data_IF_916932560155
#
_entry.id   IF_916932560155
#
_cell.length_a   1.000
_cell.length_b   1.000
_cell.length_c   1.000
_cell.angle_alpha   90.00
_cell.angle_beta   90.00
_cell.angle_gamma   90.00
#
_symmetry.space_group_name_H-M   'P 1'
#
loop_
_entity.id
_entity.type
_entity.pdbx_description
1 polymer ?
#
# COMPACT_ATOMS: atom_id res chain seq x y z
N UNK A 1 20.90 -15.83 -15.80
CA UNK A 1 20.06 -14.44 -15.70
C UNK A 1 19.12 -14.70 -14.88
N UNK A 2 19.38 -14.21 -13.83
CA UNK A 2 17.88 -14.73 -12.81
C UNK A 2 17.08 -13.50 -13.03
N UNK A 3 15.67 -13.93 -13.23
CA UNK A 3 14.41 -12.95 -13.86
C UNK A 3 14.20 -12.54 -11.99
N UNK A 4 14.05 -11.68 -12.40
CA UNK A 4 13.44 -10.81 -11.09
C UNK A 4 11.82 -11.12 -11.83
N UNK A 5 11.07 -12.10 -10.83
CA UNK A 5 9.21 -12.08 -10.12
C UNK A 5 9.00 -11.14 -9.57
N UNK A 6 8.51 -10.08 -10.02
CA UNK A 6 7.74 -9.16 -9.13
C UNK A 6 6.70 -9.72 -9.13
N UNK A 7 6.20 -10.36 -7.54
CA UNK A 7 5.20 -10.79 -7.49
C UNK A 7 4.45 -9.49 -6.55
N UNK A 8 3.64 -8.50 -6.77
CA UNK A 8 2.06 -8.32 -6.56
C UNK A 8 1.12 -8.86 -5.93
N UNK A 9 1.33 -8.83 -4.08
CA UNK A 9 0.47 -9.35 -4.01
C UNK A 9 -1.30 -8.20 -3.19
N UNK A 10 -2.64 -8.37 -3.75
CA UNK A 10 -3.46 -7.52 -3.55
C UNK A 10 -4.86 -8.33 -4.19
N UNK A 11 -5.75 -7.40 -3.79
CA UNK A 11 -7.06 -7.82 -4.26
C UNK A 11 -7.23 -7.12 -5.08
N UNK A 12 -7.43 -7.47 -6.55
CA UNK A 12 -7.51 -6.94 -7.82
C UNK A 12 -9.05 -6.62 -8.48
N UNK A 13 -8.85 -5.28 -8.17
CA UNK A 13 -10.32 -4.92 -9.30
C UNK A 13 -10.13 -5.10 -11.12
N UNK A 14 -11.12 -6.00 -11.50
CA UNK A 14 -10.70 -6.25 -12.96
C UNK A 14 -11.28 -5.77 -13.71
N UNK A 15 -10.78 -4.63 -14.24
CA UNK A 15 -11.01 -3.66 -15.69
C UNK A 15 -9.95 -3.71 -17.04
N UNK A 16 -10.12 -4.48 -17.66
CA UNK A 16 -9.35 -4.54 -18.47
C UNK A 16 -7.98 -5.26 -19.18
N UNK A 17 -7.70 -6.14 -17.64
CA UNK A 17 -6.66 -7.23 -17.65
C UNK A 17 -5.24 -6.86 -17.95
N UNK A 18 -4.83 -4.95 -17.72
CA UNK A 18 -3.96 -4.77 -16.93
C UNK A 18 -3.77 -4.43 -15.42
N UNK A 19 -3.15 -4.74 -14.37
CA UNK A 19 -2.86 -4.04 -12.78
C UNK A 19 -2.33 -3.03 -12.81
N UNK A 20 -2.92 -2.04 -13.27
CA UNK A 20 -2.52 -0.16 -13.17
C UNK A 20 -2.71 0.03 -11.67
N UNK A 21 -1.63 0.45 -11.27
CA UNK A 21 -1.64 0.68 -9.72
C UNK A 21 -2.86 2.33 -9.86
N UNK A 22 -3.20 2.41 -8.82
CA UNK A 22 -4.71 3.71 -8.72
C UNK A 22 -3.19 4.72 -8.54
N UNK A 23 -3.66 6.26 -8.81
CA UNK A 23 -3.04 7.13 -8.84
C UNK A 23 -2.52 7.43 -7.62
N UNK A 24 -3.22 7.02 -6.63
CA UNK A 24 -2.91 7.92 -5.24
C UNK A 24 -1.93 6.22 -4.63
N UNK A 25 -1.92 5.75 -5.13
CA UNK A 25 -1.00 4.32 -4.67
C UNK A 25 0.47 4.44 -5.18
N UNK A 26 0.39 4.75 -6.64
CA UNK A 26 1.50 5.48 -7.64
C UNK A 26 2.44 6.64 -6.74
N UNK A 27 1.32 7.89 -6.30
CA UNK A 27 2.33 9.07 -5.70
C UNK A 27 2.65 8.61 -4.60
N UNK A 28 2.80 7.24 -3.52
CA UNK A 28 3.28 7.03 -2.73
C UNK A 28 4.18 5.73 -2.49
N UNK A 29 4.58 5.31 -3.80
CA UNK A 29 5.75 4.43 -3.94
C UNK A 29 7.15 4.78 -3.34
N UNK A 30 7.39 6.21 -3.55
CA UNK A 30 8.93 6.50 -3.17
C UNK A 30 8.66 6.64 -1.06
N UNK A 31 7.80 6.65 -0.80
CA UNK A 31 7.47 6.64 0.47
C UNK A 31 8.06 5.49 0.90
N UNK A 32 7.11 4.08 0.30
CA UNK A 32 6.63 3.09 0.65
C UNK A 32 8.32 2.14 0.34
N UNK A 33 8.95 2.68 -0.27
CA UNK A 33 10.85 2.69 -0.45
C UNK A 33 11.54 3.26 0.55
N UNK A 34 11.50 3.94 0.93
CA UNK A 34 11.95 4.77 1.65
C UNK A 34 11.63 4.15 3.13
N UNK A 35 10.73 3.93 3.73
CA UNK A 35 10.37 3.51 5.15
C UNK A 35 9.39 2.34 5.14
N UNK A 36 9.15 1.87 3.65
CA UNK A 36 8.62 0.39 4.29
C UNK A 36 6.39 0.51 4.48
N UNK A 37 6.06 1.67 4.78
CA UNK A 37 4.87 1.65 4.96
C UNK A 37 4.34 3.29 4.44
N UNK A 38 2.86 3.48 4.02
CA UNK A 38 2.13 4.82 3.51
C UNK A 38 1.18 4.71 3.93
N UNK A 39 0.16 6.14 4.63
CA UNK A 39 -1.17 6.36 4.00
C UNK A 39 -1.71 6.42 2.92
N UNK A 40 -2.56 6.25 2.62
CA UNK A 40 -3.22 6.31 0.88
C UNK A 40 -4.90 6.63 1.46
N UNK A 41 -5.53 7.37 0.67
CA UNK A 41 -6.98 8.30 0.51
C UNK A 41 -7.64 6.44 0.22
N UNK A 42 -8.40 6.52 1.09
CA UNK A 42 -9.67 5.06 0.54
C UNK A 42 -10.36 5.40 -1.19
N UNK A 43 -10.10 3.83 -1.29
CA UNK A 43 -10.39 3.88 -2.54
C UNK A 43 -12.01 4.22 -3.02
N UNK A 44 -12.89 3.67 -1.69
CA UNK A 44 -14.35 4.23 -1.25
C UNK A 44 -14.39 5.56 -1.08
N UNK A 45 -13.56 6.63 -1.09
CA UNK A 45 -13.68 7.86 -1.23
C UNK A 45 -14.88 8.47 0.05
N UNK A 46 -14.42 7.90 1.17
CA UNK A 46 -15.61 7.48 2.54
C UNK A 46 -14.81 8.64 3.63
N UNK A 47 -13.75 9.27 2.94
CA UNK A 47 -13.08 9.68 3.89
C UNK A 47 -12.44 9.09 4.95
N UNK A 48 -11.95 7.58 4.56
CA UNK A 48 -11.09 6.93 5.26
C UNK A 48 -9.59 7.11 4.65
N UNK A 49 -8.49 6.56 5.60
CA UNK A 49 -7.64 6.05 4.98
C UNK A 49 -7.11 4.84 5.44
N UNK A 50 -6.16 4.51 4.27
CA UNK A 50 -5.21 2.54 3.86
C UNK A 50 -4.07 2.74 4.58
N UNK A 51 -3.64 2.05 4.93
CA UNK A 51 -2.31 1.59 5.26
C UNK A 51 -2.15 0.74 4.15
N UNK A 52 -0.63 1.21 3.47
CA UNK A 52 -0.24 0.52 2.35
C UNK A 52 1.44 0.39 3.15
N UNK A 53 1.59 -1.29 3.07
CA UNK A 53 3.19 -1.28 3.52
C UNK A 53 3.87 -2.39 2.19
N UNK A 54 5.70 -2.06 2.47
CA UNK A 54 6.26 -2.61 1.78
C UNK A 54 7.35 -3.63 2.38
N UNK A 55 7.66 -4.83 2.20
CA UNK A 55 8.27 -5.95 2.65
C UNK A 55 8.92 -6.37 1.46
N UNK A 56 10.50 -5.83 1.20
CA UNK A 56 11.05 -5.88 -0.19
C UNK A 56 10.58 -5.47 -1.49
N UNK A 57 11.01 -6.25 -2.61
CA UNK A 57 9.90 -5.95 -3.61
C UNK A 57 7.98 -6.46 -3.68
N UNK A 58 7.42 -6.85 -2.84
CA UNK A 58 6.22 -6.74 -2.24
C UNK A 58 5.44 -5.71 -1.41
N UNK A 59 4.28 -4.80 -1.86
CA UNK A 59 3.93 -4.22 -1.76
C UNK A 59 2.68 -4.83 -1.62
N UNK A 60 1.65 -4.67 -0.21
CA UNK A 60 0.58 -4.72 0.41
C UNK A 60 -0.57 -3.67 0.21
N UNK A 61 -1.47 -4.05 -0.15
CA UNK A 61 -2.68 -3.03 -0.14
C UNK A 61 -3.18 -3.67 0.89
N UNK A 62 -4.57 -2.34 1.62
CA UNK A 62 -4.95 -2.50 2.75
C UNK A 62 -5.79 -3.65 3.14
N UNK A 63 -5.22 -4.14 4.22
CA UNK A 63 -6.37 -5.08 5.67
C UNK A 63 -7.33 -4.02 6.25
N UNK A 64 -6.79 -3.11 6.47
CA UNK A 64 -7.60 -2.41 7.41
C UNK A 64 -7.78 -0.53 6.79
N UNK A 65 -8.82 -0.18 7.68
CA UNK A 65 -8.74 1.30 7.31
C UNK A 65 -9.09 1.90 8.38
N UNK A 66 -8.43 3.17 8.44
CA UNK A 66 -8.59 4.24 9.45
C UNK A 66 -9.49 5.37 9.42
N UNK A 67 -9.90 6.35 10.17
CA UNK A 67 -10.71 7.04 10.70
C UNK A 67 -9.53 8.72 10.05
N UNK A 68 -8.32 8.51 10.28
CA UNK A 68 -7.01 9.36 9.58
C UNK A 68 -5.74 8.60 9.15
N UNK A 69 -5.47 9.98 8.73
CA UNK A 69 -4.06 9.84 8.10
C UNK A 69 -3.03 9.26 8.86
N UNK A 70 -3.11 10.03 10.44
CA UNK A 70 -2.19 9.85 11.41
C UNK A 70 -2.36 8.27 12.18
N UNK A 71 -3.57 8.17 12.22
CA UNK A 71 -3.70 6.50 12.57
C UNK A 71 -3.26 5.64 11.49
N UNK A 72 -3.21 5.52 10.76
CA UNK A 72 -3.09 5.06 9.61
C UNK A 72 -1.27 4.51 9.40
N UNK A 73 -0.62 5.91 9.62
CA UNK A 73 0.76 5.81 9.64
C UNK A 73 1.21 5.64 11.25
N UNK A 74 0.23 5.86 12.20
CA UNK A 74 0.44 5.08 13.47
C UNK A 74 0.73 3.40 13.65
N UNK A 75 -0.33 2.95 12.38
CA UNK A 75 -0.31 1.40 12.41
C UNK A 75 0.69 0.96 11.46
N UNK A 76 1.12 1.85 10.72
CA UNK A 76 2.04 1.51 9.70
C UNK A 76 3.69 1.28 10.70
N UNK A 77 3.75 2.36 11.35
CA UNK A 77 4.79 2.05 12.94
C UNK A 77 5.13 1.18 13.33
N UNK A 78 3.95 0.90 13.95
CA UNK A 78 3.59 -0.58 14.69
C UNK A 78 3.95 -1.35 13.97
N UNK A 79 3.78 -2.11 12.85
CA UNK A 79 3.77 -2.57 11.74
C UNK A 79 5.19 -3.05 11.45
N UNK A 80 5.76 -1.97 11.35
CA UNK A 80 7.17 -1.94 10.60
C UNK A 80 8.12 -2.13 12.06
N UNK A 81 7.79 -1.83 13.44
CA UNK A 81 8.71 -1.98 14.35
C UNK A 81 8.68 -3.84 15.08
N UNK A 82 7.59 -3.96 14.71
CA UNK A 82 7.20 -5.76 14.85
C UNK A 82 7.94 -6.53 14.01
N UNK A 83 9.19 -6.02 12.91
CA UNK A 83 9.78 -6.72 12.48
C UNK A 83 10.93 -6.90 12.28
#
# INVERSE_FOLDING_TARGET
MPSHREGRCGTPLIWSGQLTLRSEVDAVVPVLEAQGYAAVPSWRRDGRWELWTQEGNITSGPSETFASREEALAAGRVWRDDR
#
